data_IF_085032852631
#
_entry.id   IF_085032852631
#
_cell.length_a   1.000
_cell.length_b   1.000
_cell.length_c   1.000
_cell.angle_alpha   90.00
_cell.angle_beta   90.00
_cell.angle_gamma   90.00
#
_symmetry.space_group_name_H-M   'P 1'
#
loop_
_entity.id
_entity.type
_entity.pdbx_description
1 polymer ?
#
# COMPACT_ATOMS: atom_id res chain seq x y z
N UNK A 1 -5.18 -20.08 8.46
CA UNK A 1 -5.54 -18.75 7.42
C UNK A 1 -4.10 -18.43 7.61
N UNK A 2 -3.50 -18.29 6.28
CA UNK A 2 -1.95 -17.12 6.50
C UNK A 2 -2.21 -16.05 6.03
N UNK A 3 -2.05 -14.82 6.95
CA UNK A 3 -2.80 -13.46 6.59
C UNK A 3 -2.21 -12.91 5.46
N UNK A 4 -2.67 -11.99 4.96
CA UNK A 4 -2.10 -11.39 3.68
C UNK A 4 -1.12 -10.67 3.68
N UNK A 5 -0.57 -10.24 3.10
CA UNK A 5 0.42 -9.06 2.49
C UNK A 5 0.46 -7.68 2.23
N UNK A 6 -1.35 -7.56 1.22
CA UNK A 6 -1.91 -6.77 1.14
C UNK A 6 -2.99 -6.36 1.42
N UNK A 7 -3.84 -5.73 1.32
CA UNK A 7 -4.91 -5.02 1.69
C UNK A 7 -5.33 -3.84 0.82
N UNK A 8 -6.39 -4.10 -0.29
CA UNK A 8 -6.15 -2.90 -1.04
C UNK A 8 -7.10 -1.76 -0.52
N UNK A 9 -7.36 -0.24 -0.69
CA UNK A 9 -7.51 0.89 0.41
C UNK A 9 -8.57 1.19 -1.01
N UNK A 10 -9.57 1.36 -1.04
CA UNK A 10 -10.69 1.57 -2.02
C UNK A 10 -10.45 3.65 -1.86
N UNK A 11 -10.74 3.60 -3.29
CA UNK A 11 -10.95 5.49 -3.25
C UNK A 11 -12.30 6.13 -2.52
N UNK A 12 -13.31 4.97 -1.84
CA UNK A 12 -14.25 5.37 -0.82
C UNK A 12 -13.42 5.33 0.25
N UNK A 13 -12.45 4.39 0.69
CA UNK A 13 -11.94 4.93 1.88
C UNK A 13 -11.51 5.88 2.82
N UNK A 14 -11.29 6.77 1.50
CA UNK A 14 -10.86 8.05 2.31
C UNK A 14 -11.34 8.79 2.78
N UNK A 15 -12.57 8.83 2.73
CA UNK A 15 -13.52 9.55 3.51
C UNK A 15 -13.63 8.99 5.12
N UNK A 16 -13.33 7.66 5.49
CA UNK A 16 -13.17 6.97 6.55
C UNK A 16 -12.51 5.38 6.38
N UNK A 17 -11.31 5.33 6.94
CA UNK A 17 -11.01 3.88 7.45
C UNK A 17 -11.47 3.26 7.98
N UNK A 18 -12.03 2.21 7.64
CA UNK A 18 -12.97 1.24 7.89
C UNK A 18 -11.84 -0.19 8.04
N UNK A 19 -10.53 -0.27 8.35
CA UNK A 19 -10.11 -1.57 7.90
C UNK A 19 -10.10 -2.77 8.68
N UNK A 20 -11.31 -3.17 9.24
CA UNK A 20 -12.52 -4.22 9.80
C UNK A 20 -13.30 -4.86 8.70
N UNK A 21 -13.93 -3.34 8.40
CA UNK A 21 -14.98 -3.73 7.62
C UNK A 21 -13.86 -4.48 5.64
N UNK A 22 -12.85 -3.32 5.62
CA UNK A 22 -12.20 -3.91 3.81
C UNK A 22 -11.64 -5.27 4.23
N UNK A 23 -11.05 -6.05 5.29
CA UNK A 23 -10.55 -6.99 5.88
C UNK A 23 -11.80 -8.22 5.95
N UNK A 24 -13.09 -8.08 6.41
CA UNK A 24 -14.15 -8.75 6.27
C UNK A 24 -14.45 -9.07 5.18
N UNK A 25 -14.63 -7.88 4.11
CA UNK A 25 -15.35 -7.82 2.69
C UNK A 25 -14.22 -8.22 2.33
N UNK A 26 -12.92 -8.33 1.69
CA UNK A 26 -11.82 -8.23 1.02
C UNK A 26 -11.34 -9.96 1.11
N UNK A 27 -11.25 -10.33 2.14
CA UNK A 27 -10.81 -11.32 2.50
C UNK A 27 -12.20 -12.67 2.93
N UNK A 28 -12.96 -12.33 2.56
CA UNK A 28 -14.43 -13.31 2.94
C UNK A 28 -14.37 -13.83 4.14
N UNK A 29 -13.68 -13.21 4.73
CA UNK A 29 -13.65 -14.11 6.46
C UNK A 29 -14.77 -13.35 7.32
N UNK A 30 -14.48 -14.30 8.80
CA UNK A 30 -15.65 -13.44 10.12
C UNK A 30 -15.38 -11.77 10.36
N UNK A 31 -15.83 -11.86 10.99
CA UNK A 31 -15.53 -10.09 12.01
C UNK A 31 -14.60 -10.63 13.01
N UNK A 32 -14.48 -11.85 13.71
CA UNK A 32 -13.42 -11.95 14.84
C UNK A 32 -12.17 -12.19 13.55
N UNK A 33 -11.95 -12.85 12.59
CA UNK A 33 -11.15 -13.09 11.88
C UNK A 33 -10.25 -11.45 11.53
N UNK A 34 -11.29 -10.79 10.98
CA UNK A 34 -11.07 -9.31 10.55
C UNK A 34 -10.50 -8.24 11.71
N UNK A 35 -11.39 -8.53 12.88
CA UNK A 35 -10.81 -8.01 13.84
C UNK A 35 -9.59 -7.93 14.39
N UNK A 36 -8.48 -9.70 14.41
CA UNK A 36 -7.38 -9.84 15.12
C UNK A 36 -6.35 -9.28 13.84
N UNK A 37 -6.74 -9.34 12.21
CA UNK A 37 -5.87 -9.09 11.08
C UNK A 37 -6.09 -6.94 11.91
N UNK A 38 -6.71 -6.70 11.96
CA UNK A 38 -6.58 -5.27 11.57
C UNK A 38 -5.38 -4.63 12.55
N UNK A 39 -4.80 -5.08 13.82
CA UNK A 39 -3.14 -4.72 14.18
C UNK A 39 -2.30 -4.65 12.92
N UNK A 40 -2.44 -5.95 12.12
CA UNK A 40 -1.25 -5.93 11.13
C UNK A 40 -1.31 -4.87 9.80
N UNK A 41 -2.68 -4.85 10.07
CA UNK A 41 -2.72 -3.43 8.93
C UNK A 41 -3.01 -1.73 9.55
N UNK A 42 -2.71 -1.63 10.41
CA UNK A 42 -2.72 -0.73 11.20
C UNK A 42 -2.26 0.47 10.26
N UNK A 43 -3.04 1.74 10.72
CA UNK A 43 -2.27 2.62 9.90
C UNK A 43 -1.70 3.57 11.04
N UNK A 44 -0.90 4.37 11.01
CA UNK A 44 -0.29 5.55 12.26
C UNK A 44 -0.89 7.06 11.47
N UNK A 45 -1.29 7.86 12.19
CA UNK A 45 -2.03 9.73 11.70
C UNK A 45 -0.91 9.94 10.61
N UNK A 46 0.37 9.45 10.36
CA UNK A 46 1.00 10.36 9.11
C UNK A 46 0.59 9.32 7.93
N UNK A 47 0.91 7.71 8.35
CA UNK A 47 0.13 7.07 6.99
C UNK A 47 -0.91 6.92 6.66
N UNK A 48 -2.40 7.25 8.00
CA UNK A 48 -3.36 7.55 7.05
C UNK A 48 -3.54 8.72 6.53
N UNK A 49 -3.08 9.96 6.70
CA UNK A 49 -2.94 10.96 6.13
C UNK A 49 -2.48 10.82 4.50
N UNK A 50 -1.10 10.15 4.48
CA UNK A 50 -0.70 9.91 3.18
C UNK A 50 -1.79 9.10 2.33
N UNK A 51 -2.01 8.19 2.67
CA UNK A 51 -3.47 7.19 2.07
C UNK A 51 -4.34 8.16 2.01
N UNK A 52 -4.95 9.08 2.75
CA UNK A 52 -6.13 9.70 2.02
C UNK A 52 -5.74 10.49 1.23
N UNK A 53 -4.83 11.67 1.23
CA UNK A 53 -3.80 12.36 -0.03
C UNK A 53 -4.30 11.86 -1.07
N UNK A 54 -3.62 10.88 -1.35
CA UNK A 54 -3.19 9.94 -2.40
C UNK A 54 -4.39 9.68 -2.97
N UNK A 55 -5.16 8.95 -2.12
CA UNK A 55 -6.84 8.23 -2.70
C UNK A 55 -7.50 9.31 -3.38
N UNK A 56 -7.81 10.75 -2.50
CA UNK A 56 -8.54 12.04 -2.92
C UNK A 56 -7.61 12.74 -3.94
N UNK A 57 -6.45 12.51 -4.46
CA UNK A 57 -6.10 13.41 -5.44
C UNK A 57 -5.42 12.62 -6.70
N UNK A 58 -5.31 11.05 -6.76
CA UNK A 58 -4.75 10.26 -8.03
C UNK A 58 -5.78 9.24 -8.06
N UNK A 59 -6.92 9.68 -8.49
CA UNK A 59 -7.58 8.34 -8.87
C UNK A 59 -7.36 7.16 -10.11
N UNK A 60 -6.37 7.70 -10.68
CA UNK A 60 -5.06 6.19 -11.03
C UNK A 60 -4.47 5.31 -10.74
N UNK A 61 -4.37 5.87 -8.76
CA UNK A 61 -3.65 5.09 -8.36
C UNK A 61 -4.29 3.95 -6.89
N UNK A 62 -4.12 2.58 -7.76
CA UNK A 62 -4.57 1.89 -6.80
C UNK A 62 -3.41 1.26 -5.59
N UNK A 63 -4.08 1.90 -4.28
CA UNK A 63 -3.50 2.10 -3.03
C UNK A 63 -3.59 0.52 -2.49
N UNK A 64 -2.28 -0.12 -2.03
CA UNK A 64 -2.55 -1.09 -0.97
C UNK A 64 -1.80 -0.71 0.23
N UNK A 65 -2.33 -1.47 1.13
CA UNK A 65 -1.30 -0.52 2.86
C UNK A 65 -0.89 -2.62 2.72
N UNK A 66 0.03 -2.46 3.05
CA UNK A 66 0.65 -3.93 3.25
C UNK A 66 0.68 -4.11 4.59
N UNK A 67 1.36 -5.43 5.01
CA UNK A 67 1.37 -6.29 6.20
C UNK A 67 2.47 -5.22 6.92
N UNK A 68 2.00 -5.12 8.27
CA UNK A 68 3.49 -4.81 9.13
C UNK A 68 4.35 -5.83 9.68
N UNK A 69 3.89 -7.04 9.44
CA UNK A 69 4.42 -8.39 10.13
C UNK A 69 5.41 -8.98 8.67
N UNK A 70 4.84 -8.65 7.74
CA UNK A 70 5.42 -9.26 6.52
C UNK A 70 7.27 -8.74 6.00
N UNK A 71 7.79 -7.20 6.20
CA UNK A 71 7.89 -6.65 5.58
C UNK A 71 8.19 -6.12 4.19
N UNK A 72 7.23 -5.49 4.13
CA UNK A 72 7.25 -5.04 2.63
C UNK A 72 6.75 -4.32 2.35
N UNK A 73 7.02 -2.88 2.65
CA UNK A 73 7.34 -1.06 3.23
C UNK A 73 5.75 -1.27 4.02
N UNK A 74 5.05 0.27 3.96
CA UNK A 74 4.13 0.41 4.56
C UNK A 74 3.05 0.53 3.11
N UNK A 75 2.80 0.50 1.34
CA UNK A 75 2.12 0.55 0.95
C UNK A 75 2.82 0.03 -0.45
N UNK A 76 2.14 -0.56 -1.24
CA UNK A 76 2.15 -0.97 -2.65
C UNK A 76 0.86 0.13 -3.70
N UNK A 77 1.65 0.66 -4.21
CA UNK A 77 0.81 2.14 -5.22
C UNK A 77 1.20 1.81 -6.70
N UNK A 78 -0.25 1.21 -7.65
CA UNK A 78 -0.10 0.74 -8.81
C UNK A 78 -0.74 2.03 -9.63
N UNK A 79 0.34 2.24 -10.32
CA UNK A 79 -0.52 3.44 -11.34
C UNK A 79 -1.68 2.36 -12.73
N UNK A 80 -2.66 2.75 -12.54
CA UNK A 80 -3.45 2.34 -13.44
C UNK A 80 -3.78 2.87 -14.83
N UNK A 81 -3.16 4.09 -14.77
CA UNK A 81 -3.17 4.64 -16.20
C UNK A 81 -2.66 3.75 -17.54
N UNK A 82 -1.89 2.95 -17.22
CA UNK A 82 -1.60 2.22 -18.72
C UNK A 82 -1.93 0.87 -18.57
N UNK A 83 -2.79 0.03 -19.52
CA UNK A 83 -3.77 -1.28 -19.07
C UNK A 83 -2.57 -2.57 -19.46
N UNK A 84 -1.49 -2.69 -19.65
CA UNK A 84 -0.91 -3.68 -19.61
C UNK A 84 0.66 -3.77 -18.82
N UNK A 85 0.99 -2.62 -18.63
CA UNK A 85 2.50 -2.06 -17.97
C UNK A 85 2.17 -1.14 -17.14
N UNK A 86 2.04 -1.87 -15.70
CA UNK A 86 1.17 -0.81 -14.86
C UNK A 86 2.60 -0.56 -13.76
N UNK A 87 3.04 0.79 -13.62
CA UNK A 87 4.28 1.31 -12.81
C UNK A 87 3.79 0.51 -11.40
N UNK A 88 4.62 0.30 -10.31
CA UNK A 88 4.21 -0.34 -9.10
C UNK A 88 5.08 0.16 -8.41
N UNK A 89 4.89 1.41 -7.20
CA UNK A 89 5.81 2.18 -6.27
C UNK A 89 5.45 0.91 -4.98
N UNK A 90 6.44 0.30 -4.40
CA UNK A 90 6.48 -0.01 -3.60
C UNK A 90 7.41 1.11 -2.06
N UNK A 91 6.30 1.47 -1.20
CA UNK A 91 6.80 2.93 -0.68
C UNK A 91 7.14 2.15 1.05
N UNK A 92 8.24 3.14 1.59
CA UNK A 92 8.10 3.21 2.82
C UNK A 92 8.36 4.54 3.46
N UNK A 93 7.48 4.96 4.28
CA UNK A 93 7.08 6.49 4.67
C UNK A 93 8.34 6.62 6.00
N UNK A 94 9.19 7.45 5.83
CA UNK A 94 10.09 8.11 7.12
C UNK A 94 9.75 9.43 7.17
N UNK A 95 9.08 9.75 8.26
CA UNK A 95 9.11 11.09 8.96
C UNK A 95 10.47 12.20 8.78
N UNK A 96 10.34 13.27 8.12
CA UNK A 96 11.09 13.98 8.00
C UNK A 96 12.51 14.05 6.57
N UNK A 97 12.44 12.30 5.92
CA UNK A 97 13.74 11.81 5.11
C UNK A 97 12.99 12.69 3.80
N UNK A 98 14.13 12.92 3.05
CA UNK A 98 13.78 13.22 1.56
C UNK A 98 13.51 11.92 0.79
N UNK A 99 12.66 12.18 -0.04
CA UNK A 99 12.30 10.49 -0.77
C UNK A 99 13.96 10.14 -1.69
N UNK A 100 14.25 8.94 -2.02
CA UNK A 100 14.97 8.06 -2.38
C UNK A 100 14.53 6.90 -3.08
N UNK A 101 15.41 7.24 -4.56
CA UNK A 101 14.60 5.93 -5.19
C UNK A 101 15.27 4.75 -5.34
N UNK A 102 14.75 3.62 -5.59
CA UNK A 102 15.86 2.76 -5.56
C UNK A 102 16.11 1.90 -4.51
N UNK A 103 15.90 2.45 -3.28
CA UNK A 103 16.13 2.06 -2.20
C UNK A 103 15.80 0.75 -1.64
N UNK A 104 16.49 -0.37 -1.19
CA UNK A 104 16.07 -1.91 -1.03
C UNK A 104 16.74 -2.05 1.08
N UNK A 105 16.20 -3.00 1.16
CA UNK A 105 16.45 -3.20 2.96
C UNK A 105 16.18 -4.15 3.34
N UNK A 106 15.99 -4.09 4.83
CA UNK A 106 15.07 -5.21 5.85
C UNK A 106 13.05 -5.14 5.50
N UNK A 107 13.04 -4.20 5.26
CA UNK A 107 11.52 -3.38 5.04
C UNK A 107 10.81 -4.13 4.00
N UNK A 108 12.08 -4.33 2.42
CA UNK A 108 11.24 -5.11 1.74
C UNK A 108 11.85 -6.53 1.55
N UNK A 109 12.29 -7.19 2.64
CA UNK A 109 12.68 -8.74 2.61
C UNK A 109 11.36 -10.00 2.44
N UNK A 110 10.04 -9.07 2.39
CA UNK A 110 8.59 -9.69 2.05
C UNK A 110 8.26 -9.39 0.87
N UNK A 111 8.52 -7.79 -0.39
CA UNK A 111 8.09 -7.51 -1.17
C UNK A 111 7.56 -8.34 -2.08
N UNK A 112 8.82 -9.80 -2.53
CA UNK A 112 8.10 -10.47 -3.62
C UNK A 112 6.93 -11.53 -3.04
N UNK A 113 6.37 -11.56 -2.06
CA UNK A 113 5.05 -12.22 -1.47
C UNK A 113 4.17 -11.27 -1.66
N UNK A 114 4.21 -9.80 -1.27
CA UNK A 114 3.20 -8.84 -1.27
C UNK A 114 2.96 -8.75 -3.21
N UNK A 115 4.34 -8.56 -4.05
CA UNK A 115 3.96 -8.49 -5.48
C UNK A 115 3.68 -9.55 -5.84
N UNK A 116 3.38 -10.89 -5.56
CA UNK A 116 2.82 -12.15 -5.69
C UNK A 116 0.90 -11.81 -5.63
N UNK A 117 0.56 -11.41 -4.57
CA UNK A 117 -0.69 -10.85 -4.52
C UNK A 117 -1.52 -10.49 -5.19
N UNK A 118 -0.72 -9.33 -5.71
CA UNK A 118 -1.14 -8.11 -6.95
C UNK A 118 -0.53 -8.63 -8.44
N UNK A 119 -0.15 -9.46 -8.62
CA UNK A 119 0.56 -9.93 -9.83
C UNK A 119 -0.31 -9.15 -10.66
N UNK A 120 -1.79 -9.97 -11.07
CA UNK A 120 -2.63 -9.54 -12.21
C UNK A 120 -2.62 -7.95 -12.08
N UNK A 121 -2.86 -7.39 -10.84
CA UNK A 121 -2.92 -6.06 -11.08
C UNK A 121 -2.05 -5.48 -11.67
N UNK A 122 -0.99 -5.98 -11.00
CA UNK A 122 0.90 -4.88 -11.63
C UNK A 122 0.85 -4.94 -13.03
N UNK A 123 0.57 -6.42 -13.54
CA UNK A 123 1.11 -6.82 -14.96
C UNK A 123 2.05 -6.95 -14.90
N UNK A 124 3.09 -6.95 -15.96
CA UNK A 124 4.78 -7.05 -16.29
C UNK A 124 4.95 -5.44 -16.16
N UNK A 125 4.71 -4.43 -15.38
CA UNK A 125 4.95 -3.63 -14.80
C UNK A 125 6.29 -3.00 -14.39
N UNK A 126 6.98 -1.68 -14.54
CA UNK A 126 8.27 -1.54 -13.87
C UNK A 126 8.01 -1.48 -12.23
N UNK A 127 8.78 -2.20 -11.16
CA UNK A 127 8.42 -1.94 -9.82
C UNK A 127 9.56 -0.71 -9.39
N UNK A 128 9.56 0.19 -8.73
CA UNK A 128 9.86 1.20 -7.87
C UNK A 128 9.41 1.40 -6.86
N UNK A 129 10.86 1.19 -5.81
CA UNK A 129 10.80 1.27 -4.26
C UNK A 129 10.71 2.34 -4.54
N UNK A 130 10.81 3.36 -3.42
CA UNK A 130 11.04 4.60 -2.72
C UNK A 130 10.84 4.70 -1.17
N UNK A 131 11.48 5.10 -0.17
CA UNK A 131 11.23 5.61 0.49
C UNK A 131 11.48 7.20 1.14
N UNK A 132 10.74 7.77 1.63
CA UNK A 132 10.61 9.32 2.22
C UNK A 132 9.55 9.76 2.78
N UNK A 133 10.04 10.98 3.45
CA UNK A 133 8.36 11.70 4.35
C UNK A 133 7.19 11.35 3.52
N UNK A 134 5.89 11.42 3.60
CA UNK A 134 5.17 11.08 3.01
C UNK A 134 4.61 12.52 2.02
N UNK A 135 4.80 13.67 2.09
CA UNK A 135 4.41 14.86 1.90
C UNK A 135 5.57 14.84 0.58
N UNK A 136 6.87 14.69 0.91
CA UNK A 136 7.41 14.44 -0.62
C UNK A 136 7.36 13.00 -1.24
N UNK A 137 7.01 12.17 -1.25
CA UNK A 137 6.66 10.54 -1.92
C UNK A 137 5.45 11.18 -2.96
N UNK A 138 4.12 11.97 -1.84
CA UNK A 138 2.96 12.65 -2.95
C UNK A 138 3.55 13.16 -4.01
N UNK A 139 4.65 14.08 -4.02
CA UNK A 139 4.62 15.49 -4.58
C UNK A 139 5.45 14.54 -5.92
N UNK A 140 6.61 13.29 -5.46
CA UNK A 140 6.98 12.68 -6.23
C UNK A 140 6.41 11.72 -6.74
N UNK A 141 5.50 11.01 -6.47
CA UNK A 141 4.41 10.08 -7.44
C UNK A 141 3.63 11.02 -8.34
N UNK A 142 3.56 11.88 -7.83
CA UNK A 142 2.36 12.67 -8.75
C UNK A 142 3.23 13.59 -10.10
N UNK A 143 4.26 13.76 -10.05
CA UNK A 143 4.59 14.43 -11.11
C UNK A 143 3.99 13.07 -12.51
#
# INVERSE_FOLDING_TARGET
MTPPSTLRLPFAAAARFRLEQLLVTQLACSWSVGWRLREQFALSGPELEFARVLLERRRNLWLYRCNQRHFCGDFLAIDMSAPRRRTTYALELKAAEPVRVGVGGRQFAGLATALAEVAEVRADGPLITAQGDGAEVLRWIGR
#
